data_IF_722671997325
#
_entry.id   IF_722671997325
#
_cell.length_a   1.000
_cell.length_b   1.000
_cell.length_c   1.000
_cell.angle_alpha   90.00
_cell.angle_beta   90.00
_cell.angle_gamma   90.00
#
_symmetry.space_group_name_H-M   'P 1'
#
loop_
_entity.id
_entity.type
_entity.pdbx_description
1 polymer ?
#
# COMPACT_ATOMS: atom_id res chain seq x y z
N UNK A 1 -18.14 -4.75 14.89
CA UNK A 1 -17.88 -4.15 13.14
C UNK A 1 -18.33 -5.34 12.36
N UNK A 2 -19.26 -5.37 11.51
CA UNK A 2 -19.08 -5.86 9.99
C UNK A 2 -18.14 -5.51 8.92
N UNK A 3 -17.37 -6.52 8.12
CA UNK A 3 -16.93 -6.12 7.02
C UNK A 3 -17.65 -6.72 5.97
N UNK A 4 -18.30 -5.87 5.55
CA UNK A 4 -18.96 -5.77 4.09
C UNK A 4 -17.85 -6.48 3.27
N UNK A 5 -18.32 -7.43 2.78
CA UNK A 5 -17.47 -8.40 1.09
C UNK A 5 -18.29 -8.21 -0.14
N UNK A 6 -17.98 -6.93 -0.86
CA UNK A 6 -17.91 -6.77 -2.32
C UNK A 6 -17.04 -7.52 -3.65
N UNK A 7 -16.42 -8.40 -3.40
CA UNK A 7 -15.22 -8.57 -3.89
C UNK A 7 -15.73 -11.06 -4.36
N UNK A 8 -16.84 -11.04 -2.76
CA UNK A 8 -16.26 -12.73 -3.57
C UNK A 8 -15.41 -13.65 -3.54
N UNK A 9 -14.71 -14.37 -4.18
CA UNK A 9 -14.30 -15.30 -4.57
C UNK A 9 -12.75 -14.69 -5.34
N UNK A 10 -12.18 -14.17 -4.32
CA UNK A 10 -10.39 -13.40 -5.01
C UNK A 10 -9.82 -14.36 -5.47
N UNK A 11 -9.34 -14.50 -6.88
CA UNK A 11 -8.72 -15.25 -7.37
C UNK A 11 -7.12 -14.94 -7.03
N UNK A 12 -6.19 -15.24 -6.70
CA UNK A 12 -4.98 -15.55 -6.19
C UNK A 12 -4.09 -14.41 -7.24
N UNK A 13 -3.24 -13.19 -6.56
CA UNK A 13 -2.64 -12.39 -7.50
C UNK A 13 -1.15 -12.54 -7.16
N UNK A 14 -0.23 -13.44 -7.82
CA UNK A 14 0.87 -13.81 -7.49
C UNK A 14 2.18 -12.33 -7.59
N UNK A 15 1.51 -11.37 -8.31
CA UNK A 15 2.38 -9.97 -8.30
C UNK A 15 1.32 -8.73 -8.47
N UNK A 16 1.00 -7.94 -8.15
CA UNK A 16 0.34 -6.44 -7.84
C UNK A 16 0.94 -5.17 -8.37
N UNK A 17 0.62 -4.00 -9.14
CA UNK A 17 1.71 -3.87 -9.94
C UNK A 17 1.13 -2.34 -9.77
N UNK A 18 1.71 -1.32 -9.74
CA UNK A 18 1.30 0.02 -9.67
C UNK A 18 0.08 0.30 -10.65
N UNK A 19 -1.14 0.94 -10.45
CA UNK A 19 -1.87 1.41 -11.22
C UNK A 19 -2.99 0.69 -11.57
N UNK A 20 -2.63 -0.97 -10.80
CA UNK A 20 -3.45 -2.01 -11.21
C UNK A 20 -4.60 -2.55 -9.63
N UNK A 21 -5.86 -3.02 -9.70
CA UNK A 21 -6.52 -2.85 -9.14
C UNK A 21 -6.35 -4.23 -7.52
N UNK A 22 -5.75 -3.83 -6.21
CA UNK A 22 -5.72 -4.48 -5.29
C UNK A 22 -6.79 -4.77 -4.13
N UNK A 23 -6.97 -6.12 -3.50
CA UNK A 23 -7.77 -5.93 -2.40
C UNK A 23 -7.39 -4.88 -1.16
N UNK A 24 -8.29 -4.29 -0.44
CA UNK A 24 -8.20 -3.75 0.53
C UNK A 24 -9.22 -3.59 1.44
N UNK A 25 -9.06 -3.58 2.79
CA UNK A 25 -9.87 -3.12 3.69
C UNK A 25 -10.10 -1.84 4.48
N UNK A 26 -11.21 -1.06 3.68
CA UNK A 26 -11.42 0.14 4.05
C UNK A 26 -12.47 0.32 4.78
N UNK A 27 -12.26 1.60 5.64
CA UNK A 27 -13.49 2.14 6.58
C UNK A 27 -14.23 3.24 5.09
N UNK A 28 -15.76 2.57 5.49
CA UNK A 28 -16.83 3.39 5.07
C UNK A 28 -17.65 3.63 5.97
N UNK A 29 -17.87 4.72 6.04
CA UNK A 29 -18.60 5.47 7.09
C UNK A 29 -18.90 4.59 8.74
N UNK A 30 -19.45 4.19 9.18
CA UNK A 30 -19.10 3.44 10.70
C UNK A 30 -18.63 1.72 10.76
N UNK A 31 -18.22 1.69 8.96
CA UNK A 31 -18.51 0.05 8.64
C UNK A 31 -17.05 0.14 8.17
N UNK A 32 -16.66 -1.59 7.88
CA UNK A 32 -15.46 -1.76 7.21
C UNK A 32 -16.20 -2.66 5.62
N UNK A 33 -15.52 -2.58 4.87
CA UNK A 33 -15.28 -2.90 3.76
C UNK A 33 -13.90 -3.63 2.89
N UNK A 34 -14.08 -4.69 2.48
CA UNK A 34 -13.53 -5.43 1.88
C UNK A 34 -13.91 -5.36 0.11
N UNK A 35 -12.97 -4.53 -0.51
CA UNK A 35 -12.91 -4.13 -1.69
C UNK A 35 -11.71 -4.19 -2.66
N UNK A 36 -11.85 -3.70 -3.88
CA UNK A 36 -10.68 -3.77 -4.67
C UNK A 36 -10.76 -2.02 -5.12
N UNK A 37 -9.60 -1.43 -4.70
CA UNK A 37 -9.38 -0.09 -5.42
C UNK A 37 -7.80 -0.20 -5.76
N UNK A 38 -7.73 0.79 -6.98
CA UNK A 38 -6.88 1.29 -7.88
C UNK A 38 -5.19 1.68 -7.26
N UNK A 39 -4.28 0.93 -7.56
CA UNK A 39 -2.99 1.23 -6.52
C UNK A 39 -2.41 2.62 -7.19
N UNK A 40 -2.31 3.90 -6.34
CA UNK A 40 -1.82 5.44 -7.16
C UNK A 40 -2.72 6.29 -6.25
N UNK A 41 -2.63 6.82 -4.96
CA UNK A 41 -3.26 8.29 -4.88
C UNK A 41 -3.23 9.21 -5.73
N UNK A 42 -4.17 10.06 -5.76
CA UNK A 42 -3.70 11.47 -6.30
C UNK A 42 -2.52 12.73 -6.40
N UNK A 43 -1.99 12.81 -7.46
CA UNK A 43 -0.24 13.29 -7.57
C UNK A 43 -0.76 14.90 -7.04
N UNK A 44 0.26 15.36 -6.10
CA UNK A 44 0.21 17.08 -5.82
C UNK A 44 0.10 17.48 -6.98
N UNK A 45 -0.79 18.49 -7.07
CA UNK A 45 -0.59 19.52 -8.35
C UNK A 45 0.37 19.82 -9.13
N UNK A 46 1.62 20.37 -8.66
CA UNK A 46 2.68 20.51 -9.25
C UNK A 46 3.36 19.55 -9.86
N UNK A 47 3.42 17.45 -9.39
CA UNK A 47 4.11 16.83 -10.10
C UNK A 47 2.98 16.63 -11.39
N UNK A 48 1.73 16.99 -11.62
CA UNK A 48 1.25 16.82 -12.63
C UNK A 48 1.03 18.30 -13.58
N UNK A 49 1.91 18.95 -13.52
CA UNK A 49 2.10 20.02 -14.55
C UNK A 49 2.92 19.56 -15.94
N UNK A 50 2.15 19.95 -16.92
CA UNK A 50 2.57 19.22 -18.03
C UNK A 50 2.46 17.83 -18.11
N UNK A 51 1.62 17.19 -17.73
CA UNK A 51 1.21 15.87 -17.42
C UNK A 51 -0.16 15.54 -18.25
N UNK A 52 -0.13 14.77 -19.41
CA UNK A 52 -1.62 14.92 -19.71
C UNK A 52 -2.68 13.41 -18.95
N UNK A 53 -1.80 12.85 -18.01
CA UNK A 53 -2.49 11.65 -16.88
C UNK A 53 -1.75 11.52 -15.53
N UNK A 54 -2.53 11.59 -14.68
CA UNK A 54 -2.16 11.13 -13.67
C UNK A 54 -1.38 9.43 -12.99
N UNK A 55 -0.20 9.37 -12.79
CA UNK A 55 -0.01 7.95 -12.82
C UNK A 55 -0.03 7.62 -11.41
N UNK A 56 -0.13 8.52 -10.30
CA UNK A 56 -1.02 7.85 -9.11
C UNK A 56 0.68 8.17 -7.95
N UNK A 57 0.30 8.68 -6.65
CA UNK A 57 1.55 7.93 -5.94
C UNK A 57 1.08 6.89 -4.74
N UNK A 58 2.26 5.92 -5.47
CA UNK A 58 1.50 4.26 -4.86
C UNK A 58 2.49 4.20 -3.48
N UNK A 59 3.24 5.09 -2.38
CA UNK A 59 3.70 5.48 -1.17
C UNK A 59 4.06 6.74 -0.57
N UNK A 60 3.21 6.56 0.50
CA UNK A 60 3.16 7.98 0.82
C UNK A 60 4.02 8.41 2.11
N UNK A 61 5.68 8.68 2.13
CA UNK A 61 6.47 9.13 2.52
C UNK A 61 6.10 9.92 3.75
N UNK A 62 5.99 11.17 3.14
CA UNK A 62 5.99 12.30 4.00
C UNK A 62 4.82 13.34 4.23
N UNK A 63 4.18 12.55 5.23
CA UNK A 63 2.83 12.78 5.74
C UNK A 63 2.41 14.09 6.30
N UNK A 64 3.77 14.75 6.35
CA UNK A 64 3.93 16.38 6.69
C UNK A 64 3.28 17.20 5.47
N UNK A 65 3.52 16.58 4.91
CA UNK A 65 2.87 17.52 2.91
C UNK A 65 1.73 17.79 3.53
N UNK A 66 1.48 19.01 2.85
CA UNK A 66 -0.20 19.64 3.08
C UNK A 66 -1.06 19.23 2.17
N UNK A 67 -0.68 18.35 1.16
CA UNK A 67 -0.97 17.79 -0.06
C UNK A 67 -1.78 16.32 0.62
N UNK A 68 -1.40 15.49 1.60
CA UNK A 68 -2.21 14.45 2.29
C UNK A 68 -3.47 14.78 3.03
N UNK A 69 -2.74 15.68 3.86
CA UNK A 69 -3.86 16.28 5.13
C UNK A 69 -4.68 16.07 5.06
N UNK A 70 -5.69 16.25 4.00
CA UNK A 70 -7.11 15.99 3.71
C UNK A 70 -7.67 14.37 3.66
N UNK A 71 -6.51 13.00 3.51
CA UNK A 71 -7.01 12.33 3.48
C UNK A 71 -6.19 11.47 4.88
N UNK A 72 -5.49 11.57 5.62
CA UNK A 72 -4.92 11.54 6.87
C UNK A 72 -6.58 11.14 7.92
N UNK A 73 -7.79 11.44 7.97
CA UNK A 73 -8.43 11.32 8.59
C UNK A 73 -8.89 9.69 8.63
N UNK A 74 -10.15 9.37 9.53
CA UNK A 74 -10.25 7.83 9.64
C UNK A 74 -11.17 7.71 8.81
N UNK A 75 -12.05 8.19 7.74
CA UNK A 75 -12.39 7.95 6.77
C UNK A 75 -11.96 7.48 5.66
N UNK A 76 -10.64 7.99 5.68
CA UNK A 76 -9.42 7.51 4.63
C UNK A 76 -8.59 6.67 5.17
N UNK A 77 -9.01 5.56 6.24
CA UNK A 77 -8.32 4.57 6.20
C UNK A 77 -8.25 3.40 5.42
N UNK A 78 -7.26 2.72 5.07
CA UNK A 78 -7.63 1.51 4.83
C UNK A 78 -6.21 0.49 5.00
N UNK A 79 -6.48 -1.11 5.19
CA UNK A 79 -5.16 -1.94 5.30
C UNK A 79 -5.07 -2.82 3.84
N UNK A 80 -3.85 -2.75 3.40
CA UNK A 80 -3.24 -3.80 2.51
C UNK A 80 -3.27 -5.23 2.74
N UNK A 81 -3.95 -6.24 2.25
CA UNK A 81 -3.46 -7.51 2.43
C UNK A 81 -2.26 -7.64 1.88
N UNK A 82 -1.14 -8.23 1.91
CA UNK A 82 -0.16 -9.09 1.45
C UNK A 82 0.27 -10.22 2.01
N UNK A 83 1.05 -11.22 1.12
CA UNK A 83 1.75 -12.39 1.81
C UNK A 83 3.21 -12.28 1.79
N UNK A 84 3.73 -11.49 0.62
CA UNK A 84 4.72 -10.90 0.69
C UNK A 84 5.19 -9.58 -0.43
N UNK A 85 6.00 -8.92 -0.32
CA UNK A 85 6.18 -8.24 -1.27
C UNK A 85 7.60 -7.77 -1.69
N UNK A 86 7.63 -6.95 -3.18
CA UNK A 86 8.84 -7.03 -3.78
C UNK A 86 9.61 -5.32 -3.43
N UNK A 87 11.12 -5.23 -3.17
CA UNK A 87 12.04 -4.67 -3.76
C UNK A 87 12.88 -4.52 -4.91
N UNK A 88 12.91 -3.58 -5.84
CA UNK A 88 13.86 -3.80 -6.79
C UNK A 88 16.06 -3.98 -6.42
N UNK A 89 16.39 -4.65 -6.36
CA UNK A 89 18.01 -4.38 -6.26
C UNK A 89 18.57 -4.00 -7.46
N UNK A 90 18.75 -2.58 -7.37
CA UNK A 90 19.63 -2.03 -8.24
C UNK A 90 20.53 -2.29 -8.63
N UNK A 91 21.49 -3.04 -7.90
CA UNK A 91 22.75 -3.95 -8.23
C UNK A 91 22.55 -5.16 -8.98
N UNK A 92 22.07 -6.23 -8.50
CA UNK A 92 21.58 -7.20 -9.07
C UNK A 92 20.81 -7.21 -10.55
N UNK A 93 19.68 -5.92 -10.33
CA UNK A 93 19.16 -5.57 -11.50
C UNK A 93 17.82 -6.72 -11.79
N UNK A 94 17.08 -7.17 -10.61
CA UNK A 94 16.47 -8.01 -10.27
C UNK A 94 15.41 -7.92 -8.93
N UNK A 95 14.06 -7.98 -9.14
CA UNK A 95 12.95 -8.47 -8.29
C UNK A 95 13.75 -9.15 -7.12
N UNK A 96 13.27 -8.56 -5.74
CA UNK A 96 13.70 -9.56 -4.85
C UNK A 96 12.48 -9.10 -3.58
N UNK A 97 12.36 -10.53 -3.31
CA UNK A 97 10.89 -11.17 -2.81
C UNK A 97 11.24 -10.72 -0.81
N UNK A 98 10.55 -10.28 -0.18
CA UNK A 98 9.88 -10.56 1.28
C UNK A 98 8.95 -10.58 2.35
N UNK A 99 8.90 -11.61 2.62
CA UNK A 99 7.72 -11.95 3.59
C UNK A 99 8.49 -12.32 4.92
N UNK A 100 7.77 -12.60 5.77
CA UNK A 100 7.71 -12.88 7.48
C UNK A 100 8.60 -14.73 7.71
N UNK A 101 8.34 -15.19 6.51
CA UNK A 101 8.81 -16.45 6.78
C UNK A 101 8.59 -17.41 5.39
N UNK A 102 9.20 -18.75 4.95
CA UNK A 102 9.07 -19.52 3.48
C UNK A 102 7.06 -19.35 3.77
N UNK A 103 6.46 -19.65 4.93
CA UNK A 103 4.94 -19.72 4.47
C UNK A 103 4.27 -18.86 4.29
N UNK A 104 4.97 -17.75 4.43
CA UNK A 104 4.32 -16.46 3.67
C UNK A 104 2.95 -15.71 4.28
N UNK A 105 2.68 -15.46 5.58
CA UNK A 105 1.62 -15.25 6.50
C UNK A 105 0.83 -13.82 5.95
N UNK A 106 -0.37 -14.22 6.11
CA UNK A 106 -1.03 -12.91 6.05
C UNK A 106 -0.37 -11.79 6.60
N UNK A 107 0.08 -10.43 6.80
CA UNK A 107 -0.12 -9.44 7.12
C UNK A 107 -0.37 -7.96 6.20
N UNK A 108 -0.37 -7.10 6.56
CA UNK A 108 -1.09 -5.79 5.86
C UNK A 108 -0.72 -4.84 6.19
N UNK A 109 -0.11 -3.71 5.12
CA UNK A 109 0.14 -2.62 5.17
C UNK A 109 -0.85 -1.36 5.50
N UNK A 110 -0.23 -0.11 6.65
CA UNK A 110 -0.94 1.05 6.67
C UNK A 110 -0.97 1.90 5.32
N UNK A 111 -2.58 1.44 4.92
CA UNK A 111 -3.40 1.90 3.32
C UNK A 111 -3.44 3.37 4.29
N UNK A 112 -4.15 4.47 2.79
CA UNK A 112 -4.94 5.32 2.72
C UNK A 112 -5.82 5.26 1.54
N UNK A 113 -7.00 5.64 1.27
CA UNK A 113 -7.74 5.55 0.38
C UNK A 113 -8.85 6.79 -0.32
N UNK A 114 -9.38 7.07 -1.49
CA UNK A 114 -10.34 8.21 -1.57
C UNK A 114 -10.81 7.93 -3.25
N UNK A 115 -11.94 7.95 -2.67
CA UNK A 115 -13.12 8.32 -4.38
C UNK A 115 -12.21 9.37 -5.32
N UNK A 116 -11.96 9.21 -6.34
CA UNK A 116 -11.17 10.29 -7.00
C UNK A 116 -11.87 10.13 -8.48
N UNK A 117 -11.80 12.06 -8.87
CA UNK A 117 -11.91 11.78 -10.59
C UNK A 117 -10.90 12.38 -11.25
N UNK A 118 -10.17 11.63 -12.34
CA UNK A 118 -8.77 11.94 -13.07
C UNK A 118 -8.88 10.99 -14.14
N UNK A 119 -8.03 11.80 -15.33
CA UNK A 119 -7.60 11.04 -16.12
C UNK A 119 -5.93 10.42 -15.52
N UNK A 120 -6.33 8.89 -15.66
CA UNK A 120 -5.40 7.87 -15.41
C UNK A 120 -4.52 7.46 -15.92
N UNK A 121 -4.56 6.98 -17.21
CA UNK A 121 -4.51 6.91 -18.45
C UNK A 121 -5.36 7.77 -20.15
N UNK A 122 -4.40 8.60 -20.89
CA UNK A 122 -4.87 9.05 -21.63
C UNK A 122 -5.23 8.55 -22.70
N UNK A 123 -5.64 6.77 -22.43
CA UNK A 123 -6.42 6.03 -23.57
C UNK A 123 -7.72 5.72 -22.93
N UNK A 124 -7.68 6.11 -21.80
CA UNK A 124 -8.87 5.60 -21.04
C UNK A 124 -9.38 6.57 -20.47
N UNK A 125 -9.26 8.31 -20.67
CA UNK A 125 -9.80 9.00 -20.62
C UNK A 125 -10.04 9.29 -18.54
N UNK A 126 -11.25 10.30 -18.57
CA UNK A 126 -11.16 10.89 -17.67
C UNK A 126 -12.21 9.44 -16.45
N UNK A 127 -11.92 9.03 -15.47
CA UNK A 127 -12.43 8.37 -14.36
C UNK A 127 -12.58 8.33 -13.17
N UNK A 128 -13.38 8.20 -12.57
CA UNK A 128 -13.77 8.36 -11.17
C UNK A 128 -13.35 7.06 -10.66
N UNK A 129 -12.48 6.93 -9.28
CA UNK A 129 -12.22 5.30 -8.98
C UNK A 129 -11.72 5.80 -7.45
N UNK A 130 -12.18 4.84 -7.15
CA UNK A 130 -11.35 4.44 -5.35
C UNK A 130 -9.70 4.12 -5.50
N UNK A 131 -9.40 4.95 -5.35
CA UNK A 131 -7.38 5.32 -5.41
C UNK A 131 -7.14 4.73 -4.11
N UNK A 132 -5.89 4.13 -3.63
CA UNK A 132 -5.09 3.77 -2.68
C UNK A 132 -3.79 3.80 -2.65
N UNK A 133 -3.17 4.43 -1.42
CA UNK A 133 -1.59 3.88 -1.24
C UNK A 133 -1.34 3.60 0.12
N UNK A 134 -0.21 3.38 0.43
CA UNK A 134 0.27 3.00 1.54
C UNK A 134 1.60 3.72 2.18
N UNK A 135 1.39 3.95 3.27
CA UNK A 135 2.79 4.48 3.97
C UNK A 135 4.02 3.69 3.62
N UNK A 136 5.43 4.68 3.76
CA UNK A 136 6.46 4.01 3.82
C UNK A 136 6.92 4.21 5.16
N UNK A 137 8.34 4.08 5.12
CA UNK A 137 9.49 4.78 6.73
C UNK A 137 10.25 4.02 6.00
N UNK A 138 11.42 4.52 6.36
CA UNK A 138 13.16 4.06 6.66
C UNK A 138 12.62 2.34 6.96
N UNK A 139 13.96 2.11 6.44
CA UNK A 139 13.99 0.60 5.89
C UNK A 139 14.62 0.39 7.24
N UNK A 140 13.70 -1.28 7.54
CA UNK A 140 14.88 -2.33 8.51
C UNK A 140 16.29 -2.82 7.89
N UNK A 141 16.83 -3.58 8.65
CA UNK A 141 18.62 -3.94 7.75
C UNK A 141 17.96 -5.05 6.50
N UNK A 142 17.09 -5.82 6.49
CA UNK A 142 16.58 -6.46 5.50
C UNK A 142 16.64 -5.72 4.52
N UNK A 143 15.71 -5.29 4.68
CA UNK A 143 14.77 -4.35 3.28
C UNK A 143 16.12 -3.43 2.66
N UNK A 144 16.75 -2.85 4.11
CA UNK A 144 17.59 -1.55 3.74
C UNK A 144 19.15 -2.10 3.04
N UNK A 145 19.49 -3.47 3.27
CA UNK A 145 20.68 -4.27 2.29
C UNK A 145 20.16 -4.16 0.96
N UNK A 146 19.06 -3.80 0.38
CA UNK A 146 18.31 -4.16 -1.02
C UNK A 146 18.27 -3.12 -1.30
N UNK A 147 17.15 -1.91 -0.95
CA UNK A 147 16.48 -1.39 -1.02
C UNK A 147 16.46 0.16 -0.06
N UNK A 148 17.47 0.83 0.25
CA UNK A 148 18.17 1.75 1.29
C UNK A 148 17.03 3.14 1.93
N UNK A 149 16.56 3.32 0.50
CA UNK A 149 15.13 4.55 0.29
C UNK A 149 14.03 4.28 1.28
N UNK A 150 13.58 2.88 1.58
CA UNK A 150 12.61 3.23 2.21
C UNK A 150 11.73 1.41 2.55
N UNK A 151 11.43 1.01 3.62
CA UNK A 151 10.31 -0.12 3.47
C UNK A 151 8.86 0.45 3.50
N UNK A 152 7.30 -0.51 3.06
CA UNK A 152 6.54 0.17 3.72
C UNK A 152 6.16 -0.13 5.21
N UNK A 153 5.21 0.57 5.53
CA UNK A 153 5.00 0.65 6.99
C UNK A 153 3.77 -0.99 7.27
N UNK A 154 4.35 -1.42 8.26
CA UNK A 154 4.11 -3.04 8.42
C UNK A 154 3.15 -3.68 9.52
N UNK A 155 1.72 -3.85 9.70
CA UNK A 155 1.26 -3.46 10.83
C UNK A 155 1.08 -5.35 11.17
N UNK A 156 1.73 -6.03 12.05
CA UNK A 156 1.56 -7.11 12.39
C UNK A 156 0.97 -7.38 13.53
N UNK A 157 0.02 -6.57 14.07
CA UNK A 157 -0.45 -6.94 15.98
C UNK A 157 -2.06 -6.65 15.68
N UNK A 158 -3.14 -7.18 15.41
CA UNK A 158 -4.28 -6.84 15.92
C UNK A 158 -4.71 -5.50 16.82
N UNK A 159 -3.87 -5.21 17.83
CA UNK A 159 -4.05 -3.85 18.43
C UNK A 159 -3.27 -2.44 17.20
N UNK A 160 -2.19 -2.61 16.46
CA UNK A 160 -1.76 -1.93 15.39
C UNK A 160 -3.21 -1.46 14.45
N UNK A 161 -3.47 -2.59 14.08
CA UNK A 161 -4.66 -2.66 12.50
C UNK A 161 -5.65 -1.42 13.16
N UNK A 162 -6.54 -2.11 14.35
CA UNK A 162 -7.67 -1.35 15.12
C UNK A 162 -6.79 0.05 15.40
N UNK A 163 -5.44 0.33 15.40
CA UNK A 163 -5.41 1.86 16.28
C UNK A 163 -5.73 2.20 13.96
N UNK A 164 -4.76 1.97 13.54
CA UNK A 164 -4.66 2.60 12.52
C UNK A 164 -5.72 2.89 12.00
N UNK A 165 -7.35 1.77 11.76
CA UNK A 165 -8.34 1.90 11.45
C UNK A 165 -9.25 2.78 12.24
N UNK A 166 -9.43 3.42 13.23
CA UNK A 166 -9.58 4.08 14.70
C UNK A 166 -9.37 5.10 14.97
N UNK A 167 -8.05 5.10 15.44
CA UNK A 167 -7.62 6.36 16.24
C UNK A 167 -7.42 7.40 15.18
N UNK A 168 -7.59 8.53 16.04
CA UNK A 168 -7.06 10.18 15.31
C UNK A 168 -5.63 9.57 14.75
N UNK A 169 -5.07 11.05 13.61
CA UNK A 169 -4.34 11.07 13.20
C UNK A 169 -2.79 11.36 14.30
N UNK A 170 -2.94 11.77 15.16
CA UNK A 170 -2.34 12.18 16.26
C UNK A 170 -1.55 11.31 17.01
N UNK A 171 -2.30 10.11 17.08
CA UNK A 171 -1.86 8.28 17.09
C UNK A 171 -1.73 7.52 16.72
N UNK A 172 -2.08 7.60 15.13
CA UNK A 172 -2.24 6.58 14.32
C UNK A 172 -0.67 7.34 13.75
N UNK A 173 -0.45 7.88 13.48
CA UNK A 173 0.93 8.64 12.56
C UNK A 173 2.15 7.52 13.30
N UNK A 174 2.21 7.47 14.35
CA UNK A 174 2.91 6.95 15.55
C UNK A 174 3.50 5.08 15.24
N UNK A 175 1.90 4.70 14.15
CA UNK A 175 2.70 3.67 13.34
C UNK A 175 3.71 3.99 12.12
N UNK A 176 3.50 4.65 11.59
CA UNK A 176 4.58 4.99 10.69
C UNK A 176 6.55 4.79 10.94
N UNK A 177 6.30 3.45 11.09
CA UNK A 177 8.02 3.22 11.75
C UNK A 177 8.17 2.10 11.05
N UNK A 178 9.98 1.76 10.65
CA UNK A 178 10.46 0.13 10.16
C UNK A 178 9.76 -0.69 11.56
N UNK A 179 9.20 -2.11 10.85
CA UNK A 179 9.56 -3.10 11.57
C UNK A 179 10.76 -3.34 12.04
N UNK A 180 10.92 -3.91 12.92
CA UNK A 180 12.46 -4.62 13.62
C UNK A 180 13.49 -5.06 12.67
N UNK A 181 14.31 -5.39 13.05
CA UNK A 181 15.24 -6.11 12.37
C UNK A 181 15.10 -7.72 12.33
N UNK A 182 15.32 -8.41 11.73
CA UNK A 182 15.78 -9.83 11.58
C UNK A 182 14.48 -10.53 11.54
N UNK A 183 13.50 -9.25 11.30
CA UNK A 183 11.95 -10.29 11.26
C UNK A 183 11.31 -10.34 9.65
N UNK A 184 12.55 -10.14 8.42
CA UNK A 184 11.85 -10.28 7.47
C UNK A 184 12.92 -11.19 6.35
N UNK A 185 12.67 -12.05 6.04
CA UNK A 185 13.41 -13.06 5.16
C UNK A 185 12.94 -12.60 3.12
N UNK A 186 14.00 -13.29 2.80
CA UNK A 186 14.25 -13.21 1.40
C UNK A 186 13.60 -14.37 1.19
N UNK A 187 12.23 -14.06 0.45
CA UNK A 187 11.75 -15.96 0.08
C UNK A 187 11.47 -15.58 -1.46
N UNK A 188 12.30 -15.34 -2.59
CA UNK A 188 12.42 -15.61 -3.83
C UNK A 188 13.65 -13.99 -4.57
N UNK A 189 13.53 -14.55 -5.69
CA UNK A 189 14.53 -13.05 -6.70
C UNK A 189 14.66 -14.15 -8.11
N UNK A 190 15.06 -12.62 -9.01
CA UNK A 190 14.44 -12.83 -10.32
C UNK A 190 13.29 -12.55 -10.54
N UNK A 191 12.02 -13.52 -10.25
CA UNK A 191 10.84 -13.66 -10.54
C UNK A 191 9.96 -12.18 -10.22
N UNK A 192 9.23 -11.54 -11.77
CA UNK A 192 8.30 -10.61 -11.38
C UNK A 192 7.15 -11.36 -10.76
N UNK A 193 6.84 -12.17 -10.48
CA UNK A 193 5.73 -12.41 -9.75
C UNK A 193 6.26 -13.66 -8.47
N UNK A 194 5.45 -13.60 -7.28
CA UNK A 194 5.95 -14.70 -5.80
C UNK A 194 4.69 -15.80 -6.21
N UNK A 195 4.70 -17.23 -6.54
CA UNK A 195 3.58 -17.78 -6.89
C UNK A 195 3.88 -19.07 -8.05
N UNK A 196 3.22 -19.92 -7.75
CA UNK A 196 4.14 -20.92 -8.63
C UNK A 196 2.97 -20.67 -10.05
N UNK A 197 3.75 -20.70 -11.37
CA UNK A 197 3.23 -20.72 -12.51
C UNK A 197 2.14 -21.63 -12.41
#
# INVERSE_FOLDING_TARGET
MKVADTIGNLAPQPGIYPDYSAPIVRNIGDDRELTLARWGMPSPAFALKGKSADKGVTNVRNTKSPHWRRWLSIDHRCVVPFNSFSEFDSKAREPVWFAFNEDRPLAVFAGIWTNWTSVRKVKEGEVTADLFAFLTCEPNKEVGAIHPKAMPVILTEQQEIETWLSAPWDEAKELQRPLADDTLDIVARGGRQDGKD
#
